data_IF_763778707466
#
_entry.id   IF_763778707466
#
_cell.length_a   1.000
_cell.length_b   1.000
_cell.length_c   1.000
_cell.angle_alpha   90.00
_cell.angle_beta   90.00
_cell.angle_gamma   90.00
#
_symmetry.space_group_name_H-M   'P 1'
#
loop_
_entity.id
_entity.type
_entity.pdbx_description
1 polymer ?
#
# COMPACT_ATOMS: atom_id res chain seq x y z
N UNK A 1 -13.55 7.49 6.85
CA UNK A 1 -11.79 7.31 7.20
C UNK A 1 -11.82 6.16 7.41
N UNK A 2 -10.45 4.86 6.45
CA UNK A 2 -10.36 3.64 7.10
C UNK A 2 -9.49 3.84 8.10
N UNK A 3 -10.03 2.60 9.07
CA UNK A 3 -9.08 2.14 10.30
C UNK A 3 -8.67 1.20 10.14
N UNK A 4 -7.63 0.41 10.95
CA UNK A 4 -6.35 -0.49 11.46
C UNK A 4 -5.04 -0.71 10.26
N UNK A 5 -4.97 -1.78 10.09
CA UNK A 5 -3.72 -1.86 9.19
C UNK A 5 -3.84 -1.70 8.02
N UNK A 6 -3.19 -0.17 7.91
CA UNK A 6 -3.52 0.62 6.30
C UNK A 6 -3.08 -0.60 5.17
N UNK A 7 -2.70 -1.13 5.18
CA UNK A 7 -2.33 -2.31 3.99
C UNK A 7 -3.46 -3.22 3.42
N UNK A 8 -4.12 -3.97 4.71
CA UNK A 8 -5.48 -4.81 4.92
C UNK A 8 -6.23 -3.69 4.50
N UNK A 9 -6.52 -2.69 5.14
CA UNK A 9 -7.65 -1.91 4.76
C UNK A 9 -7.68 -1.20 3.18
N UNK A 10 -6.36 -0.82 2.69
CA UNK A 10 -6.30 -0.54 0.94
C UNK A 10 -6.75 -1.83 0.45
N UNK A 11 -6.24 -2.90 0.69
CA UNK A 11 -6.17 -4.06 -0.33
C UNK A 11 -8.42 -3.73 -0.17
N UNK A 12 -8.60 -3.79 1.19
CA UNK A 12 -10.60 -4.54 0.99
C UNK A 12 -10.85 -3.33 0.13
N UNK A 13 -10.41 -2.37 0.20
CA UNK A 13 -11.26 -1.02 -0.32
C UNK A 13 -11.20 -1.04 -1.94
N UNK A 14 -9.85 -1.12 -2.40
CA UNK A 14 -9.76 -1.59 -4.14
C UNK A 14 -10.73 -2.44 -4.31
N UNK A 15 -10.79 -3.69 -3.63
CA UNK A 15 -11.07 -5.01 -3.92
C UNK A 15 -12.85 -4.19 -3.88
N UNK A 16 -13.28 -3.90 -3.24
CA UNK A 16 -14.86 -3.62 -3.03
C UNK A 16 -15.60 -2.42 -4.18
N UNK A 17 -14.26 -1.56 -4.18
CA UNK A 17 -14.32 -0.46 -5.48
C UNK A 17 -14.30 -1.02 -7.00
N UNK A 18 -13.71 -2.04 -7.05
CA UNK A 18 -13.09 -3.00 -8.58
C UNK A 18 -12.14 -2.15 -8.71
N UNK A 19 -11.13 -1.32 -8.44
CA UNK A 19 -10.05 -0.79 -8.60
C UNK A 19 -9.35 -1.38 -10.08
N UNK A 20 -9.30 -0.31 -10.61
CA UNK A 20 -8.16 -0.64 -11.96
C UNK A 20 -6.40 -0.33 -11.89
N UNK A 21 -6.36 -0.21 -10.59
CA UNK A 21 -5.43 0.93 -10.34
C UNK A 21 -5.01 1.52 -8.99
N UNK A 22 -3.68 1.00 -8.23
CA UNK A 22 -3.73 2.31 -7.54
C UNK A 22 -2.04 2.71 -6.91
N UNK A 23 -2.32 4.02 -7.06
CA UNK A 23 -0.86 5.13 -6.74
C UNK A 23 -0.33 4.80 -5.65
N UNK A 24 0.64 4.87 -5.27
CA UNK A 24 1.13 5.75 -3.92
C UNK A 24 2.53 5.74 -4.01
N UNK A 25 2.97 6.65 -3.17
CA UNK A 25 3.97 7.41 -2.56
C UNK A 25 4.98 6.59 -1.80
N UNK A 26 6.63 6.50 -1.86
CA UNK A 26 6.93 6.03 -0.85
C UNK A 26 7.63 7.52 -0.36
N UNK A 27 7.40 7.96 0.95
CA UNK A 27 8.26 9.07 1.57
C UNK A 27 9.33 8.33 2.04
N UNK A 28 10.50 8.26 1.81
CA UNK A 28 11.60 8.14 2.12
C UNK A 28 12.11 8.58 3.55
N UNK A 29 11.71 7.32 4.50
CA UNK A 29 12.19 7.92 6.07
C UNK A 29 13.48 7.05 5.80
N UNK A 30 14.35 8.17 5.86
CA UNK A 30 15.75 7.22 5.62
C UNK A 30 16.36 6.46 6.49
N UNK A 31 17.06 5.30 5.51
CA UNK A 31 17.18 4.00 5.29
C UNK A 31 17.32 3.15 6.59
N UNK A 32 16.25 2.94 7.56
CA UNK A 32 16.72 2.34 8.89
C UNK A 32 15.61 2.24 9.79
N UNK A 33 14.46 3.28 9.58
CA UNK A 33 13.08 2.91 10.57
C UNK A 33 12.05 2.50 9.79
N UNK A 34 12.38 2.36 8.50
CA UNK A 34 10.82 1.77 7.81
C UNK A 34 10.79 0.20 7.13
N UNK A 35 12.19 -0.47 8.09
CA UNK A 35 12.28 -1.84 7.74
C UNK A 35 11.60 -2.80 8.99
N UNK A 36 11.62 -2.30 10.09
CA UNK A 36 11.07 -3.04 11.13
C UNK A 36 9.66 -3.40 10.85
N UNK A 37 8.80 -3.11 9.94
CA UNK A 37 7.46 -3.68 9.61
C UNK A 37 7.25 -3.85 8.35
N UNK A 38 7.06 -4.84 7.49
CA UNK A 38 6.78 -4.45 6.27
C UNK A 38 6.11 -3.39 5.65
N UNK A 39 6.59 -2.55 4.91
CA UNK A 39 6.08 -1.52 3.78
C UNK A 39 4.65 -1.40 3.56
N UNK A 40 4.24 -0.31 3.88
CA UNK A 40 2.23 -0.66 3.20
C UNK A 40 2.41 -0.66 1.59
N UNK A 41 3.90 0.07 0.89
CA UNK A 41 3.78 -0.14 -0.03
C UNK A 41 4.40 -1.42 -0.66
N UNK A 42 4.97 -2.57 0.10
CA UNK A 42 5.19 -3.61 -0.32
C UNK A 42 4.58 -4.67 -0.29
N UNK A 43 3.23 -4.19 0.87
CA UNK A 43 2.15 -4.55 1.24
C UNK A 43 0.98 -5.02 0.00
N UNK A 44 1.05 -3.76 -0.48
CA UNK A 44 0.32 -3.25 -1.43
C UNK A 44 0.77 -4.14 -2.89
N UNK A 45 2.14 -4.17 -3.35
CA UNK A 45 2.68 -4.83 -4.51
C UNK A 45 2.39 -5.89 -4.51
N UNK A 46 2.44 -6.62 -3.46
CA UNK A 46 2.54 -8.37 -3.45
C UNK A 46 0.70 -8.94 -3.67
N UNK A 47 0.01 -8.00 -2.85
CA UNK A 47 -1.69 -8.30 -2.39
C UNK A 47 -2.47 -7.54 -3.24
N UNK A 48 -2.34 -6.08 -3.71
CA UNK A 48 -3.48 -5.51 -4.48
C UNK A 48 -3.96 -6.54 -5.66
N UNK A 49 -5.04 -6.18 -5.76
CA UNK A 49 -6.25 -6.94 -6.37
C UNK A 49 -6.31 -6.32 -7.83
N UNK A 50 -5.15 -4.94 -8.18
CA UNK A 50 -5.46 -4.10 -9.40
C UNK A 50 -3.68 -3.58 -9.56
N UNK A 51 -3.15 -2.80 -10.43
CA UNK A 51 -1.49 -2.09 -10.91
C UNK A 51 -1.62 -1.93 -9.60
N UNK A 52 -0.79 -1.90 -9.24
CA UNK A 52 0.19 -0.89 -8.31
C UNK A 52 1.57 -0.01 -8.48
N UNK A 53 1.38 1.00 -8.96
CA UNK A 53 2.25 2.11 -9.54
C UNK A 53 2.81 2.64 -8.02
N UNK A 54 4.15 2.70 -7.97
CA UNK A 54 5.04 2.94 -6.84
C UNK A 54 5.90 4.40 -7.61
N UNK A 55 5.46 5.37 -6.72
CA UNK A 55 6.68 7.08 -7.27
C UNK A 55 7.53 7.32 -5.89
N UNK A 56 8.10 8.26 -6.14
CA UNK A 56 8.88 8.44 -5.20
C UNK A 56 8.48 10.08 -4.89
#
# INVERSE_FOLDING_TARGET
MLRGDPAAELIRYLNSKGADAVVSGSRGLGNLRGLVIGSVSQKLSQHAPCACIMVK
#
